data_IF_101717691487
#
_entry.id   IF_101717691487
#
_cell.length_a   1.000
_cell.length_b   1.000
_cell.length_c   1.000
_cell.angle_alpha   90.00
_cell.angle_beta   90.00
_cell.angle_gamma   90.00
#
_symmetry.space_group_name_H-M   'P 1'
#
loop_
_entity.id
_entity.type
_entity.pdbx_description
1 polymer ?
#
# COMPACT_ATOMS: atom_id res chain seq x y z
N UNK A 1 -13.25 -9.90 -11.23
CA UNK A 1 -11.93 -8.66 -10.74
C UNK A 1 -10.85 -8.49 -10.88
N UNK A 2 -10.56 -6.98 -11.53
CA UNK A 2 -9.70 -6.55 -12.53
C UNK A 2 -7.97 -5.99 -10.90
N UNK A 3 -7.07 -6.14 -11.26
CA UNK A 3 -6.02 -5.47 -10.73
C UNK A 3 -5.47 -4.75 -11.41
N UNK A 4 -5.32 -3.32 -10.88
CA UNK A 4 -4.73 -2.41 -11.90
C UNK A 4 -3.38 -1.43 -11.13
N UNK A 5 -2.69 -0.79 -11.83
CA UNK A 5 -1.89 0.54 -11.73
C UNK A 5 -2.41 1.98 -11.98
N UNK A 6 -2.56 2.50 -11.25
CA UNK A 6 -2.96 4.07 -10.93
C UNK A 6 -1.90 5.35 -10.74
N UNK A 7 -2.52 6.39 -10.90
CA UNK A 7 -1.63 7.38 -10.34
C UNK A 7 -2.88 8.37 -10.08
N UNK A 8 -2.55 9.60 -9.43
CA UNK A 8 -3.52 10.71 -8.67
C UNK A 8 -3.74 11.73 -9.78
N UNK A 9 -3.47 11.11 -11.88
CA UNK A 9 -3.97 11.95 -12.27
C UNK A 9 -5.29 11.13 -12.98
N UNK A 10 -5.65 9.59 -12.61
CA UNK A 10 -6.65 9.30 -13.19
C UNK A 10 -7.73 9.51 -12.13
N UNK A 11 -8.35 10.54 -12.47
CA UNK A 11 -9.09 11.48 -11.20
C UNK A 11 -10.75 10.31 -10.67
N UNK A 12 -10.89 9.65 -11.87
CA UNK A 12 -11.84 8.61 -11.21
C UNK A 12 -11.65 7.62 -9.98
N UNK A 13 -10.73 6.88 -10.26
CA UNK A 13 -9.84 5.93 -9.53
C UNK A 13 -9.11 6.85 -8.20
N UNK A 14 -8.60 7.81 -8.49
CA UNK A 14 -7.94 8.60 -7.18
C UNK A 14 -9.09 9.12 -6.53
N UNK A 15 -10.35 9.58 -6.99
CA UNK A 15 -11.30 10.38 -6.00
C UNK A 15 -11.40 8.88 -5.46
N UNK A 16 -12.09 7.99 -6.12
CA UNK A 16 -12.53 6.68 -5.34
C UNK A 16 -11.67 5.93 -4.61
N UNK A 17 -10.35 6.22 -4.89
CA UNK A 17 -9.32 5.53 -3.52
C UNK A 17 -9.21 6.45 -2.35
N UNK A 18 -9.39 8.02 -2.33
CA UNK A 18 -9.27 8.64 -1.27
C UNK A 18 -10.85 8.37 -0.54
N UNK A 19 -12.00 8.38 -1.28
CA UNK A 19 -13.27 8.27 -0.68
C UNK A 19 -13.23 6.59 0.16
N UNK A 20 -12.41 5.55 -0.04
CA UNK A 20 -12.27 4.58 0.26
C UNK A 20 -11.52 4.43 1.88
N UNK A 21 -10.48 5.42 1.19
CA UNK A 21 -9.32 5.33 2.70
C UNK A 21 -10.22 6.34 3.68
N UNK A 22 -10.80 7.30 3.42
CA UNK A 22 -11.19 8.26 4.20
C UNK A 22 -12.26 7.23 5.14
N UNK A 23 -13.05 6.66 5.08
CA UNK A 23 -14.04 5.66 5.11
C UNK A 23 -13.53 4.85 6.00
N UNK A 24 -12.48 3.71 5.50
CA UNK A 24 -12.14 2.53 5.77
C UNK A 24 -10.82 3.28 7.55
N UNK A 25 -9.93 3.85 6.93
CA UNK A 25 -8.48 4.10 7.72
C UNK A 25 -8.90 5.28 8.65
N UNK A 26 -9.69 6.46 8.12
CA UNK A 26 -9.52 7.72 9.28
C UNK A 26 -10.76 7.85 9.89
N UNK A 27 -12.12 7.19 9.33
CA UNK A 27 -13.50 7.89 9.38
C UNK A 27 -13.61 6.56 11.03
N UNK A 28 -12.90 5.52 10.84
CA UNK A 28 -13.01 4.38 11.96
C UNK A 28 -12.57 4.39 12.90
N UNK A 29 -11.37 5.71 13.00
CA UNK A 29 -11.03 6.22 13.89
C UNK A 29 -11.00 7.91 14.26
N UNK A 30 -12.44 8.24 13.93
CA UNK A 30 -12.22 9.25 14.02
C UNK A 30 -11.94 10.98 13.80
N UNK A 31 -10.85 10.49 13.13
CA UNK A 31 -9.89 11.43 12.12
C UNK A 31 -10.58 12.24 10.82
N UNK A 32 -10.24 13.46 10.49
CA UNK A 32 -10.67 14.26 9.55
C UNK A 32 -10.01 13.31 8.31
N UNK A 33 -11.13 13.45 7.28
CA UNK A 33 -11.02 13.61 5.50
C UNK A 33 -9.46 13.61 5.25
N UNK A 34 -8.79 13.05 3.94
CA UNK A 34 -7.90 13.67 3.88
C UNK A 34 -7.83 15.16 2.79
N UNK A 35 -6.97 16.09 3.66
CA UNK A 35 -7.19 17.16 2.93
C UNK A 35 -6.14 17.34 1.52
N UNK A 36 -6.28 18.77 1.10
CA UNK A 36 -5.73 19.09 0.05
C UNK A 36 -4.77 18.87 0.24
N UNK A 37 -3.80 19.42 1.30
CA UNK A 37 -2.27 19.36 1.45
C UNK A 37 -1.85 17.88 1.68
N UNK A 38 -2.68 16.79 1.80
CA UNK A 38 -2.09 15.42 2.31
C UNK A 38 -2.72 15.22 0.99
N UNK A 39 -3.62 15.60 0.01
CA UNK A 39 -2.92 14.97 -1.60
C UNK A 39 -1.93 15.45 -2.44
N UNK A 40 -1.75 16.65 -2.18
CA UNK A 40 -0.60 17.06 -2.93
C UNK A 40 1.07 16.19 -2.28
N UNK A 41 1.14 15.89 -1.38
CA UNK A 41 1.72 15.20 -0.87
C UNK A 41 2.25 13.71 -1.24
N UNK A 42 0.98 13.28 -1.69
CA UNK A 42 0.95 11.70 -2.37
C UNK A 42 0.64 11.89 -3.64
N UNK A 43 0.93 12.49 -4.27
CA UNK A 43 0.89 13.15 -5.72
C UNK A 43 1.99 12.06 -6.73
N UNK A 44 3.42 11.86 -5.97
CA UNK A 44 3.93 10.96 -6.68
C UNK A 44 3.89 9.60 -6.48
N UNK A 45 3.19 9.43 -5.51
CA UNK A 45 3.01 7.73 -5.00
C UNK A 45 2.67 6.73 -6.16
N UNK A 46 2.84 5.62 -5.98
CA UNK A 46 2.15 4.51 -6.74
C UNK A 46 1.30 3.79 -5.94
N UNK A 47 -0.16 4.09 -6.84
CA UNK A 47 -1.43 3.44 -6.58
C UNK A 47 -1.60 1.69 -7.07
N UNK A 48 -2.24 0.89 -6.36
CA UNK A 48 -2.60 -0.17 -7.14
C UNK A 48 -3.99 -0.04 -6.79
N UNK A 49 -5.38 -0.88 -7.30
CA UNK A 49 -6.27 -0.69 -7.00
C UNK A 49 -7.39 -2.33 -7.07
N UNK A 50 -8.07 -2.84 -6.66
CA UNK A 50 -8.75 -3.99 -6.83
C UNK A 50 -10.31 -3.50 -7.34
N UNK A 51 -10.79 -3.49 -8.87
CA UNK A 51 -11.69 -3.11 -9.07
C UNK A 51 -12.62 -4.47 -9.72
N UNK A 52 -13.65 -4.08 -9.28
CA UNK A 52 -15.14 -4.95 -9.87
C UNK A 52 -16.45 -4.27 -10.47
N UNK A 53 -17.18 -4.35 -11.99
CA UNK A 53 -17.95 -3.53 -12.09
C UNK A 53 -17.83 -2.14 -11.97
N UNK A 54 -16.32 -1.45 -12.33
CA UNK A 54 -16.02 -0.41 -12.53
C UNK A 54 -16.04 0.49 -11.31
N UNK A 55 -15.90 -0.27 -10.14
CA UNK A 55 -15.68 0.40 -8.87
C UNK A 55 -14.57 -0.05 -8.28
N UNK A 56 -13.43 0.73 -7.41
CA UNK A 56 -12.78 0.50 -6.91
C UNK A 56 -13.17 0.12 -5.71
N UNK A 57 -12.38 -1.03 -5.66
CA UNK A 57 -13.24 -2.27 -4.23
C UNK A 57 -12.09 -2.05 -2.87
N UNK A 58 -10.98 -2.12 -3.38
CA UNK A 58 -9.68 -2.14 -3.06
C UNK A 58 -8.36 -1.14 -3.44
N UNK A 59 -7.73 -0.49 -2.08
CA UNK A 59 -6.67 0.47 -2.96
C UNK A 59 -5.44 0.22 -2.08
N UNK A 60 -3.97 0.54 -2.56
CA UNK A 60 -2.68 0.28 -2.04
C UNK A 60 -1.97 1.30 -2.59
N UNK A 61 -0.97 1.82 -1.51
CA UNK A 61 -0.25 2.69 -2.18
C UNK A 61 0.78 2.82 -1.83
N UNK A 62 2.28 3.19 -2.46
CA UNK A 62 3.36 3.02 -2.22
C UNK A 62 4.59 4.75 -2.65
N UNK A 63 5.00 4.86 -1.24
CA UNK A 63 6.06 5.78 -1.27
C UNK A 63 7.58 5.43 -1.85
N UNK A 64 7.83 5.82 -2.84
CA UNK A 64 9.65 5.28 -3.02
C UNK A 64 10.70 6.28 -2.23
N UNK A 65 11.04 5.93 -1.40
CA UNK A 65 12.05 6.39 -0.64
C UNK A 65 13.63 6.43 -1.02
N UNK A 66 13.88 5.61 -1.76
CA UNK A 66 15.32 5.68 -2.78
C UNK A 66 14.53 4.42 -3.52
N UNK A 67 15.86 4.08 -4.72
CA UNK A 67 15.74 3.33 -5.74
C UNK A 67 15.74 1.85 -5.02
N UNK A 68 14.75 1.30 -5.48
CA UNK A 68 14.47 -0.20 -5.23
C UNK A 68 13.71 -0.10 -3.45
N UNK A 69 13.95 1.36 -2.81
CA UNK A 69 12.80 0.96 -1.33
C UNK A 69 11.63 1.39 -1.21
N UNK A 70 10.83 1.11 -1.00
CA UNK A 70 9.82 1.41 -1.44
C UNK A 70 8.88 1.54 0.58
N UNK A 71 7.79 2.78 0.71
CA UNK A 71 6.90 2.29 1.79
C UNK A 71 5.26 2.60 1.65
N UNK A 72 5.07 1.19 1.93
CA UNK A 72 3.50 1.06 1.75
C UNK A 72 2.96 2.20 2.80
N UNK A 73 1.92 3.05 2.63
CA UNK A 73 1.70 3.76 3.36
C UNK A 73 0.08 4.20 3.43
N UNK A 74 -0.41 3.20 2.58
CA UNK A 74 -1.51 3.46 2.87
C UNK A 74 -2.42 1.75 2.01
N UNK A 75 -3.07 1.48 2.64
CA UNK A 75 -4.35 0.38 2.26
C UNK A 75 -5.64 -0.16 2.81
N UNK A 76 -6.72 0.15 2.01
CA UNK A 76 -8.11 0.03 2.73
C UNK A 76 -8.80 -0.83 1.49
N UNK A 77 -9.59 -1.78 2.03
CA UNK A 77 -10.79 -2.79 1.35
C UNK A 77 -12.18 -2.55 1.71
N UNK A 78 -12.47 -2.68 0.87
CA UNK A 78 -14.73 -1.94 0.71
C UNK A 78 -14.33 -3.33 1.87
N UNK A 79 -15.64 -2.80 3.06
CA UNK A 79 -15.61 -4.19 3.77
C UNK A 79 -16.87 -5.29 3.44
N UNK A 80 -17.30 -4.84 2.05
CA UNK A 80 -18.17 -6.24 1.42
C UNK A 80 -17.35 -6.93 0.97
N UNK A 81 -15.60 -6.71 0.96
CA UNK A 81 -14.92 -7.39 0.00
C UNK A 81 -13.21 -7.87 0.93
N UNK A 82 -13.82 -7.28 2.03
CA UNK A 82 -12.90 -7.82 3.57
C UNK A 82 -13.26 -9.19 3.84
N UNK A 83 -11.80 -9.76 4.46
CA UNK A 83 -11.70 -11.28 4.70
C UNK A 83 -12.13 -12.55 3.48
N UNK A 84 -11.66 -11.83 2.37
CA UNK A 84 -12.07 -12.84 0.97
C UNK A 84 -10.70 -12.99 0.30
N UNK A 85 -9.57 -12.49 0.75
CA UNK A 85 -8.37 -13.04 0.05
C UNK A 85 -7.81 -11.84 -1.01
N UNK A 86 -8.90 -10.65 -0.93
CA UNK A 86 -8.51 -9.66 -1.78
C UNK A 86 -7.87 -8.67 -1.41
N UNK A 87 -7.09 -8.45 -0.27
CA UNK A 87 -6.08 -6.99 0.07
C UNK A 87 -4.88 -8.33 -0.52
N UNK A 88 -4.67 -9.38 0.27
CA UNK A 88 -3.76 -10.51 -0.34
C UNK A 88 -2.98 -10.34 -1.64
N UNK A 89 -4.12 -10.44 -2.62
CA UNK A 89 -4.30 -10.29 -3.81
C UNK A 89 -3.76 -9.33 -4.87
N UNK A 90 -4.37 -7.78 -3.79
CA UNK A 90 -3.97 -6.94 -4.46
C UNK A 90 -1.93 -6.25 -3.93
N UNK A 91 -1.93 -6.87 -2.74
CA UNK A 91 -0.80 -6.32 -2.43
C UNK A 91 0.02 -7.09 -3.49
N UNK A 92 -0.08 -8.88 -3.54
CA UNK A 92 0.85 -9.17 -4.19
C UNK A 92 0.92 -8.56 -5.73
N UNK A 93 -0.26 -8.45 -6.15
CA UNK A 93 -0.08 -7.53 -7.66
C UNK A 93 0.56 -6.58 -7.83
N UNK A 94 0.60 -5.69 -6.90
CA UNK A 94 1.80 -4.57 -6.53
C UNK A 94 3.00 -5.11 -6.30
N UNK A 95 3.52 -5.92 -5.99
CA UNK A 95 5.11 -6.31 -5.87
C UNK A 95 5.16 -6.91 -6.96
N UNK A 96 4.13 -7.89 -7.55
CA UNK A 96 4.94 -8.05 -8.70
C UNK A 96 5.15 -6.91 -9.85
N UNK A 97 3.94 -6.04 -10.31
CA UNK A 97 4.09 -4.89 -10.89
C UNK A 97 5.92 -3.71 -10.61
N UNK A 98 5.72 -3.77 -9.30
CA UNK A 98 7.12 -3.28 -8.87
C UNK A 98 8.53 -4.00 -8.72
N UNK A 99 8.56 -5.65 -8.63
CA UNK A 99 10.03 -5.53 -9.26
C UNK A 99 10.05 -6.19 -11.23
N UNK A 100 8.97 -6.27 -11.58
CA UNK A 100 9.03 -5.80 -13.53
C UNK A 100 9.51 -4.84 -13.46
N UNK A 101 9.01 -3.71 -12.65
CA UNK A 101 9.60 -2.11 -13.30
C UNK A 101 10.91 -2.38 -12.50
N UNK A 102 11.45 -2.38 -11.77
CA UNK A 102 13.21 -2.72 -11.52
C UNK A 102 13.99 -3.44 -12.42
N UNK A 103 13.47 -4.52 -12.30
CA UNK A 103 13.77 -5.47 -13.67
C UNK A 103 14.29 -4.69 -14.80
N UNK A 104 13.26 -4.03 -15.25
CA UNK A 104 13.64 -3.90 -16.62
C UNK A 104 14.15 -2.38 -16.60
N UNK A 105 14.75 -2.16 -15.11
CA UNK A 105 15.38 -0.71 -15.27
C UNK A 105 17.01 -0.94 -15.22
N UNK A 106 17.27 -2.13 -14.21
CA UNK A 106 18.35 -2.39 -13.55
C UNK A 106 19.51 -3.08 -15.04
N UNK A 107 18.70 -3.45 -15.95
CA UNK A 107 19.20 -4.49 -16.99
C UNK A 107 20.32 -5.42 -16.50
N UNK A 108 19.30 -6.50 -16.00
CA UNK A 108 19.66 -7.86 -15.34
C UNK A 108 20.77 -7.73 -14.26
N UNK A 109 21.10 -7.08 -13.32
CA UNK A 109 21.98 -7.03 -12.10
C UNK A 109 20.40 -7.19 -11.10
N UNK A 110 20.94 -8.34 -10.72
CA UNK A 110 20.07 -8.70 -9.25
C UNK A 110 20.05 -7.93 -8.09
N UNK A 111 18.90 -7.36 -7.87
CA UNK A 111 18.63 -6.65 -6.47
C UNK A 111 17.83 -6.82 -5.64
N UNK A 112 17.32 -6.38 -4.32
CA UNK A 112 16.58 -6.84 -3.52
C UNK A 112 15.41 -5.87 -3.78
N UNK A 113 14.20 -5.70 -3.54
CA UNK A 113 13.66 -4.67 -3.37
C UNK A 113 12.70 -4.55 -2.06
N UNK A 114 13.09 -3.82 -1.55
CA UNK A 114 12.71 -3.86 -0.01
C UNK A 114 11.65 -2.82 0.48
N UNK A 115 10.67 -2.59 1.02
CA UNK A 115 9.51 -2.53 1.19
C UNK A 115 8.83 -2.55 2.56
N UNK A 116 9.29 -1.14 3.34
CA UNK A 116 8.13 -1.08 4.64
C UNK A 116 7.50 -0.35 4.98
N UNK A 117 6.59 -0.85 6.26
CA UNK A 117 5.07 0.23 6.54
C UNK A 117 5.24 0.09 7.74
N UNK A 118 3.99 1.17 8.23
CA UNK A 118 3.81 0.97 9.60
C UNK A 118 2.37 0.44 10.11
N UNK A 119 2.41 -0.75 10.18
CA UNK A 119 1.78 -1.66 10.23
C UNK A 119 0.62 -1.18 11.47
N UNK A 120 -0.49 -0.81 11.50
CA UNK A 120 -1.55 -0.58 13.03
C UNK A 120 -1.38 -2.07 12.85
N UNK A 121 -1.39 -2.23 14.58
CA UNK A 121 -1.41 -3.20 15.43
C UNK A 121 -2.70 -4.24 14.92
N UNK A 122 -3.96 -4.33 14.68
CA UNK A 122 -5.13 -5.09 13.86
C UNK A 122 -4.95 -5.29 13.02
N UNK A 123 -3.49 -5.14 11.84
CA UNK A 123 -3.57 -5.80 10.61
C UNK A 123 -2.06 -6.68 10.71
N UNK A 124 -1.25 -6.65 12.18
CA UNK A 124 -0.47 -7.33 12.00
C UNK A 124 -0.23 -8.53 11.09
N UNK A 125 -1.08 -9.42 11.44
CA UNK A 125 -0.69 -11.03 11.04
C UNK A 125 -1.63 -11.15 9.65
N UNK A 126 -1.93 -10.16 8.74
CA UNK A 126 -2.49 -9.78 7.16
C UNK A 126 -0.71 -9.17 6.89
N UNK A 127 0.13 -8.96 7.45
CA UNK A 127 1.40 -8.39 6.43
C UNK A 127 2.50 -9.25 7.16
N UNK A 128 2.19 -10.47 8.48
CA UNK A 128 3.19 -11.25 8.61
C UNK A 128 2.64 -12.04 7.58
N UNK A 129 1.69 -12.84 7.14
CA UNK A 129 1.44 -13.61 5.70
C UNK A 129 1.54 -13.12 4.74
N UNK A 130 2.30 -12.16 4.46
CA UNK A 130 2.63 -11.73 3.25
C UNK A 130 4.32 -11.68 2.81
N UNK A 131 4.38 -11.61 4.33
CA UNK A 131 6.23 -12.40 4.39
C UNK A 131 6.68 -10.88 5.60
N UNK A 132 5.97 -10.01 5.73
CA UNK A 132 6.70 -9.05 6.58
C UNK A 132 7.02 -9.28 7.77
N UNK A 133 8.31 -8.94 8.09
CA UNK A 133 8.84 -9.10 9.68
C UNK A 133 8.95 -7.72 10.11
N UNK A 134 9.09 -8.07 11.56
CA UNK A 134 9.33 -6.62 12.96
C UNK A 134 10.71 -6.21 11.98
N UNK A 135 10.77 -4.80 12.30
CA UNK A 135 11.46 -4.33 12.52
C UNK A 135 11.83 -2.65 13.23
N UNK A 136 11.00 -2.46 14.66
CA UNK A 136 11.51 -1.37 15.29
C UNK A 136 10.63 -2.01 16.51
N UNK A 137 10.35 -1.47 17.46
CA UNK A 137 9.26 -1.21 18.54
C UNK A 137 7.77 -1.05 18.14
N UNK A 138 6.93 -1.29 18.83
CA UNK A 138 5.68 -0.57 18.73
C UNK A 138 5.62 1.22 18.60
N UNK A 139 4.99 1.70 17.91
CA UNK A 139 4.60 3.21 18.30
C UNK A 139 3.47 3.39 18.23
N UNK A 140 3.45 4.68 19.03
CA UNK A 140 1.67 5.17 19.56
C UNK A 140 2.15 6.95 18.79
N UNK A 141 1.44 6.66 17.67
CA UNK A 141 1.28 8.21 17.27
C UNK A 141 -0.38 8.65 17.75
N UNK A 142 0.30 10.17 18.45
CA UNK A 142 -0.71 11.36 18.60
C UNK A 142 -1.21 11.68 17.65
N UNK A 143 -1.06 12.04 16.49
CA UNK A 143 -1.80 12.69 15.63
C UNK A 143 -3.29 11.77 14.69
N UNK A 144 -2.41 10.28 15.23
CA UNK A 144 -3.35 8.87 14.65
C UNK A 144 -4.33 8.81 15.96
N UNK A 145 -4.87 9.29 16.94
CA UNK A 145 -5.48 8.69 17.84
C UNK A 145 -4.83 7.86 18.90
N UNK A 146 -3.67 8.06 19.08
CA UNK A 146 -3.06 6.80 20.13
C UNK A 146 -3.09 5.72 19.45
N UNK A 147 -3.51 5.42 18.10
CA UNK A 147 -3.03 4.01 17.53
C UNK A 147 -2.01 3.59 17.75
N UNK A 148 -1.62 1.97 17.86
CA UNK A 148 -0.17 1.68 17.87
C UNK A 148 -0.06 1.27 16.75
N UNK A 149 1.57 1.57 16.15
CA UNK A 149 2.00 0.93 14.88
C UNK A 149 3.31 0.02 15.05
N UNK A 150 3.25 -0.69 14.47
CA UNK A 150 4.55 -1.52 14.56
C UNK A 150 5.33 -1.15 13.10
N UNK A 151 6.72 -0.76 13.01
CA UNK A 151 7.37 -0.41 11.51
C UNK A 151 7.61 -2.49 11.62
N UNK A 152 7.46 -2.21 10.29
CA UNK A 152 7.35 -4.07 9.26
C UNK A 152 8.30 -4.07 7.81
N UNK A 153 9.33 -4.41 7.60
CA UNK A 153 9.79 -4.93 6.26
C UNK A 153 9.63 -6.19 5.69
N UNK A 154 9.79 -6.07 4.58
CA UNK A 154 9.79 -7.11 3.36
C UNK A 154 10.65 -6.90 2.56
N UNK A 155 11.51 -7.97 1.92
CA UNK A 155 12.51 -8.11 1.49
C UNK A 155 12.00 -9.40 0.30
N UNK A 156 11.91 -8.72 -0.85
CA UNK A 156 11.62 -9.15 -1.90
C UNK A 156 12.68 -9.40 -2.83
N UNK A 157 13.08 -10.90 -3.14
CA UNK A 157 14.45 -11.24 -4.23
C UNK A 157 13.85 -11.02 -5.58
N UNK A 158 14.17 -9.77 -6.09
CA UNK A 158 14.60 -9.64 -7.75
C UNK A 158 15.09 -10.52 -8.34
N UNK A 159 15.00 -11.29 -8.97
CA UNK A 159 15.80 -12.17 -9.74
C UNK A 159 16.22 -12.01 -10.62
N UNK A 160 17.08 -12.13 -11.82
CA UNK A 160 17.63 -12.01 -13.19
C UNK A 160 17.49 -13.36 -13.88
N UNK A 161 16.02 -12.49 -14.80
CA UNK A 161 15.28 -13.85 -15.84
C UNK A 161 15.78 -13.54 -16.92
N UNK A 162 17.23 -12.57 -17.13
CA UNK A 162 18.17 -12.53 -18.67
C UNK A 162 18.52 -13.98 -18.95
#
# INVERSE_FOLDING_TARGET
MEFIQFNSQNSSLYTQSVALRNHALYGDIGMPPLSEDDKQIEKENLFFGAVTSDRLVGTVSFYELSKGHFQLVAMAIDATYQDKGTGTRLVNFAFESMIDSVESEVGGQPINLVVTTNAREKALHFYERLGFISDGAITVDPAHHGIRHLPMKNILLVKNRG
#
